data_IF_094026349156
#
_entry.id   IF_094026349156
#
_cell.length_a   1.000
_cell.length_b   1.000
_cell.length_c   1.000
_cell.angle_alpha   90.00
_cell.angle_beta   90.00
_cell.angle_gamma   90.00
#
_symmetry.space_group_name_H-M   'P 1'
#
loop_
_entity.id
_entity.type
_entity.pdbx_description
1 polymer ?
#
# COMPACT_ATOMS: atom_id res chain seq x y z
N UNK A 1 -15.15 -4.04 -21.09
CA UNK A 1 -14.40 -4.01 -19.52
C UNK A 1 -13.23 -5.00 -19.73
N UNK A 2 -12.06 -5.13 -19.44
CA UNK A 2 -11.27 -5.95 -19.44
C UNK A 2 -11.02 -6.42 -17.98
N UNK A 3 -10.59 -7.81 -17.77
CA UNK A 3 -10.17 -8.19 -16.20
C UNK A 3 -8.96 -8.90 -16.23
N UNK A 4 -8.24 -8.12 -15.56
CA UNK A 4 -6.44 -8.38 -14.74
C UNK A 4 -6.53 -8.58 -13.70
N UNK A 5 -6.25 -9.81 -13.05
CA UNK A 5 -5.57 -10.24 -11.87
C UNK A 5 -4.62 -9.96 -10.76
N UNK A 6 -4.19 -9.37 -10.10
CA UNK A 6 -3.13 -9.06 -9.08
C UNK A 6 -3.28 -9.84 -8.03
N UNK A 7 -2.05 -10.28 -7.44
CA UNK A 7 -1.90 -11.07 -5.82
C UNK A 7 -1.22 -9.62 -5.06
N UNK A 8 -2.25 -9.43 -4.03
CA UNK A 8 -1.91 -8.24 -3.27
C UNK A 8 -1.87 -8.71 -1.86
N UNK A 9 -1.00 -8.49 -0.69
CA UNK A 9 -1.58 -8.38 0.59
C UNK A 9 -2.95 -8.65 1.26
N UNK A 10 -3.06 -9.64 2.17
CA UNK A 10 -4.71 -9.01 2.87
C UNK A 10 -4.49 -7.57 2.97
N UNK A 11 -3.82 -7.24 4.13
CA UNK A 11 -4.01 -5.57 4.51
C UNK A 11 -4.33 -4.70 3.61
N UNK A 12 -3.80 -4.99 1.79
CA UNK A 12 -3.41 -4.00 1.19
C UNK A 12 -5.37 -4.47 0.57
N UNK A 13 -5.85 -5.17 0.46
CA UNK A 13 -6.84 -5.85 0.08
C UNK A 13 -8.15 -5.27 0.73
N UNK A 14 -7.78 -4.93 2.39
CA UNK A 14 -8.76 -4.36 3.18
C UNK A 14 -8.87 -3.07 2.80
N UNK A 15 -7.52 -2.12 3.04
CA UNK A 15 -7.58 -1.20 2.61
C UNK A 15 -7.95 -0.57 1.43
N UNK A 16 -7.88 -1.05 0.51
CA UNK A 16 -8.74 -0.41 -0.43
C UNK A 16 -9.97 -1.04 -0.33
N UNK A 17 -10.96 -2.08 0.00
CA UNK A 17 -12.30 -2.39 0.24
C UNK A 17 -12.70 -1.35 1.12
N UNK A 18 -12.30 -0.73 2.05
CA UNK A 18 -12.66 0.64 3.00
C UNK A 18 -12.60 1.77 2.30
N UNK A 19 -11.38 1.88 1.64
CA UNK A 19 -11.09 3.45 0.40
C UNK A 19 -12.45 3.08 -0.40
N UNK A 20 -12.76 2.36 -1.27
CA UNK A 20 -13.85 1.87 -2.33
C UNK A 20 -14.97 2.17 -1.33
N UNK A 21 -15.42 1.89 -0.04
CA UNK A 21 -16.62 2.40 0.84
C UNK A 21 -16.73 4.07 1.26
N UNK A 22 -15.36 4.67 1.22
CA UNK A 22 -15.68 5.99 1.79
C UNK A 22 -15.46 6.47 0.42
N UNK A 23 -15.31 6.01 -0.45
CA UNK A 23 -15.45 6.99 -1.82
C UNK A 23 -17.05 6.80 -2.77
N UNK A 24 -17.55 5.64 -2.50
CA UNK A 24 -18.97 5.29 -2.13
C UNK A 24 -19.63 6.26 -1.60
N UNK A 25 -19.59 5.94 -0.17
CA UNK A 25 -20.47 6.67 0.76
C UNK A 25 -20.49 8.43 0.45
N UNK A 26 -19.56 8.97 0.01
CA UNK A 26 -18.97 10.23 0.01
C UNK A 26 -19.46 11.30 -1.14
N UNK A 27 -20.00 9.94 -2.52
CA UNK A 27 -20.55 10.29 -3.37
C UNK A 27 -22.36 9.76 -3.24
N UNK A 28 -22.66 9.53 -2.01
CA UNK A 28 -24.46 9.46 -2.02
C UNK A 28 -24.21 7.42 -2.42
N UNK A 29 -23.53 6.55 -2.67
CA UNK A 29 -23.67 5.34 -2.78
C UNK A 29 -24.39 4.90 -4.09
N UNK A 30 -24.70 6.04 -4.97
CA UNK A 30 -24.85 5.81 -6.33
C UNK A 30 -23.97 5.30 -7.40
N UNK A 31 -22.42 5.18 -7.35
CA UNK A 31 -21.89 4.92 -8.00
C UNK A 31 -21.61 3.36 -7.39
N UNK A 32 -21.17 2.57 -9.05
CA UNK A 32 -20.73 1.20 -8.64
C UNK A 32 -19.22 1.08 -8.26
N UNK A 33 -19.42 0.27 -7.28
CA UNK A 33 -18.03 -0.27 -6.37
C UNK A 33 -16.08 -0.14 -7.09
N UNK A 34 -16.64 -0.63 -8.69
CA UNK A 34 -15.97 -1.52 -9.52
C UNK A 34 -15.65 0.35 -10.05
N UNK A 35 -16.04 1.09 -10.15
CA UNK A 35 -16.05 2.01 -10.99
C UNK A 35 -14.80 3.34 -9.66
N UNK A 36 -15.40 3.14 -8.45
CA UNK A 36 -14.72 3.65 -6.90
C UNK A 36 -13.31 3.41 -7.17
N UNK A 37 -13.06 1.83 -7.63
CA UNK A 37 -12.15 1.05 -7.70
C UNK A 37 -11.08 1.38 -8.41
N UNK A 38 -11.53 1.23 -9.62
CA UNK A 38 -10.50 1.96 -10.91
C UNK A 38 -10.21 3.22 -11.03
N UNK A 39 -10.70 3.91 -10.30
CA UNK A 39 -10.37 5.51 -9.86
C UNK A 39 -9.54 5.35 -8.84
N UNK A 40 -9.18 4.49 -7.84
CA UNK A 40 -8.31 4.28 -6.80
C UNK A 40 -7.41 3.85 -7.45
N UNK A 41 -7.52 2.94 -8.03
CA UNK A 41 -6.49 2.43 -8.92
C UNK A 41 -5.24 3.02 -9.70
N UNK A 42 -6.18 4.13 -10.12
CA UNK A 42 -5.59 5.10 -11.20
C UNK A 42 -5.14 6.33 -10.45
N UNK A 43 -5.98 7.08 -9.65
CA UNK A 43 -5.07 7.51 -8.46
C UNK A 43 -3.79 7.44 -8.16
N UNK A 44 -3.45 6.41 -7.29
CA UNK A 44 -2.41 5.58 -6.88
C UNK A 44 -1.61 5.27 -7.98
N UNK A 45 -1.73 5.26 -9.25
CA UNK A 45 -0.65 4.92 -9.94
C UNK A 45 -0.06 6.38 -10.62
N UNK A 46 -0.71 7.43 -10.44
CA UNK A 46 -0.11 8.76 -10.17
C UNK A 46 1.14 9.41 -8.86
N UNK A 47 0.59 8.41 -7.47
CA UNK A 47 1.54 8.68 -6.56
C UNK A 47 2.92 7.68 -6.69
N UNK A 48 3.17 7.73 -7.77
CA UNK A 48 4.56 6.32 -7.99
C UNK A 48 5.92 7.02 -7.30
N UNK A 49 5.99 8.25 -7.66
CA UNK A 49 7.36 9.09 -6.62
C UNK A 49 7.33 8.84 -4.83
N UNK A 50 5.86 9.13 -4.88
CA UNK A 50 5.67 9.17 -3.41
C UNK A 50 5.84 7.95 -2.78
N UNK A 51 5.49 6.73 -3.33
CA UNK A 51 5.22 5.15 -3.11
C UNK A 51 6.88 5.24 -3.17
N UNK A 52 7.59 5.52 -4.03
CA UNK A 52 8.91 5.44 -4.55
C UNK A 52 9.96 5.73 -3.28
N UNK A 53 9.63 7.15 -2.86
CA UNK A 53 10.26 7.86 -1.30
C UNK A 53 9.84 7.08 -0.23
N UNK A 54 8.75 6.51 -0.21
CA UNK A 54 8.56 5.86 0.84
C UNK A 54 8.92 4.23 1.03
N UNK A 55 8.84 3.46 -0.09
CA UNK A 55 9.77 2.21 -0.06
C UNK A 55 11.15 2.29 0.26
N UNK A 56 11.67 2.81 -0.54
CA UNK A 56 12.81 3.32 -0.23
C UNK A 56 13.46 4.04 1.44
N UNK A 57 12.41 4.53 2.20
CA UNK A 57 12.49 4.72 3.40
C UNK A 57 12.88 3.36 4.33
N UNK A 58 11.72 2.61 3.94
CA UNK A 58 10.76 1.65 4.72
C UNK A 58 12.37 0.74 4.26
N UNK A 59 12.58 0.65 3.61
CA UNK A 59 13.61 -0.36 3.08
C UNK A 59 15.26 -0.03 4.11
N UNK A 60 15.40 1.39 4.01
CA UNK A 60 16.42 1.89 5.06
C UNK A 60 15.89 1.49 6.44
N UNK A 61 15.11 1.81 6.94
CA UNK A 61 14.82 1.33 8.24
C UNK A 61 14.91 -0.29 8.58
N UNK A 62 14.94 -1.01 8.07
CA UNK A 62 14.83 -2.37 7.89
C UNK A 62 16.21 -2.78 7.79
N UNK A 63 17.41 -2.32 6.80
CA UNK A 63 18.86 -2.98 6.66
C UNK A 63 19.39 -1.55 8.27
N UNK A 64 18.90 -0.52 8.59
CA UNK A 64 19.37 -0.04 9.82
C UNK A 64 19.48 -1.40 11.06
N UNK A 65 17.90 -1.63 10.95
CA UNK A 65 17.69 -2.33 12.17
C UNK A 65 18.41 -3.93 12.50
N UNK A 66 18.63 -4.27 10.67
CA UNK A 66 19.43 -5.44 11.09
C UNK A 66 21.21 -5.47 11.10
N UNK A 67 21.75 -4.47 10.79
CA UNK A 67 22.17 -3.79 11.33
C UNK A 67 22.89 -3.95 12.21
N UNK A 68 21.74 -2.77 13.69
CA UNK A 68 22.20 -3.04 14.68
C UNK A 68 21.82 -4.30 15.63
N UNK A 69 21.05 -5.37 14.38
CA UNK A 69 20.90 -6.79 15.51
C UNK A 69 21.85 -7.40 15.18
N UNK A 70 22.87 -7.67 14.06
CA UNK A 70 24.10 -8.05 14.01
C UNK A 70 25.43 -7.68 15.06
N UNK A 71 25.26 -6.08 15.09
CA UNK A 71 26.30 -5.20 16.21
C UNK A 71 26.24 -6.14 17.29
N UNK A 72 24.33 -5.80 17.89
CA UNK A 72 24.11 -6.82 18.92
C UNK A 72 24.63 -7.83 19.32
N UNK A 73 24.99 -8.67 18.21
CA UNK A 73 25.55 -10.45 18.69
C UNK A 73 27.26 -10.53 18.34
N UNK A 74 27.46 -9.32 18.53
CA UNK A 74 29.08 -9.45 18.64
C UNK A 74 29.80 -8.77 20.42
N UNK A 75 28.60 -8.37 21.12
CA UNK A 75 28.89 -8.03 22.26
C UNK A 75 27.98 -9.15 23.20
N UNK A 76 28.57 -10.54 23.52
CA UNK A 76 28.13 -11.34 23.70
C UNK A 76 30.03 -11.65 24.76
N UNK A 77 29.26 -11.98 26.03
CA UNK A 77 29.96 -12.26 27.44
C UNK A 77 30.19 -13.62 27.27
#
# INVERSE_FOLDING_TARGET
MRRTSYYISQEAAEAMEEAVGQVVEALGGQIPKHVALSALIMAGAGQVPQVTAKLTEDQRAQLAERISALDGTEQGP
#
